data_IF_649305264947
#
_entry.id   IF_649305264947
#
_cell.length_a   1.000
_cell.length_b   1.000
_cell.length_c   1.000
_cell.angle_alpha   90.00
_cell.angle_beta   90.00
_cell.angle_gamma   90.00
#
_symmetry.space_group_name_H-M   'P 1'
#
loop_
_entity.id
_entity.type
_entity.pdbx_description
1 polymer ?
#
# COMPACT_ATOMS: atom_id res chain seq x y z
N UNK A 1 -1.86 -12.48 5.33
CA UNK A 1 -1.01 -10.84 5.20
C UNK A 1 0.74 -11.06 4.81
N UNK A 2 1.28 -10.45 4.20
CA UNK A 2 2.66 -10.33 3.50
C UNK A 2 3.25 -8.84 4.11
N UNK A 3 4.57 -8.47 4.47
CA UNK A 3 4.92 -7.48 4.41
C UNK A 3 5.60 -7.03 2.85
N UNK A 4 5.72 -6.46 1.80
CA UNK A 4 6.72 -6.90 1.06
C UNK A 4 7.03 -4.95 0.80
N UNK A 5 8.32 -4.83 0.11
CA UNK A 5 9.17 -3.50 -0.04
C UNK A 5 9.03 -3.86 -1.74
N UNK A 6 8.89 -2.65 -2.37
CA UNK A 6 9.39 -2.52 -3.78
C UNK A 6 10.74 -1.87 -3.55
N UNK A 7 11.73 -2.49 -5.00
CA UNK A 7 13.19 -2.14 -4.86
C UNK A 7 12.64 -1.37 -6.14
N UNK A 8 13.46 -0.16 -6.54
CA UNK A 8 13.10 0.77 -7.88
C UNK A 8 14.24 0.14 -8.41
N UNK A 9 14.38 -0.82 -9.23
CA UNK A 9 15.50 -1.21 -10.29
C UNK A 9 14.24 -1.10 -11.40
N UNK A 10 15.42 -0.07 -12.20
CA UNK A 10 14.31 -0.12 -13.35
C UNK A 10 15.13 -1.48 -14.46
N UNK A 11 13.89 -2.14 -14.35
CA UNK A 11 13.86 -3.64 -14.65
C UNK A 11 12.96 -3.36 -16.12
N UNK A 12 13.27 -4.16 -17.57
CA UNK A 12 13.35 -3.23 -19.13
C UNK A 12 11.69 -4.14 -19.01
N UNK A 13 11.06 -5.22 -18.16
CA UNK A 13 9.73 -5.21 -17.82
C UNK A 13 8.79 -4.63 -17.07
N UNK A 14 9.53 -3.48 -15.84
CA UNK A 14 8.02 -3.35 -15.23
C UNK A 14 7.46 -3.93 -14.18
N UNK A 15 8.29 -5.28 -13.98
CA UNK A 15 7.24 -6.61 -13.11
C UNK A 15 7.81 -5.56 -11.76
N UNK A 16 7.31 -5.70 -10.60
CA UNK A 16 7.47 -5.29 -9.77
C UNK A 16 8.27 -6.15 -8.47
N UNK A 17 9.75 -6.22 -8.35
CA UNK A 17 10.08 -7.17 -7.33
C UNK A 17 9.82 -6.78 -5.87
N UNK A 18 8.94 -7.58 -5.36
CA UNK A 18 8.36 -7.20 -4.06
C UNK A 18 9.79 -8.13 -3.18
N UNK A 19 10.43 -7.52 -2.50
CA UNK A 19 10.87 -7.75 -0.87
C UNK A 19 10.24 -8.25 0.35
N UNK A 20 10.39 -9.46 0.77
CA UNK A 20 9.75 -9.75 1.67
C UNK A 20 10.33 -9.40 3.08
N UNK A 21 9.38 -8.64 3.86
CA UNK A 21 9.48 -7.11 4.50
C UNK A 21 9.70 -8.70 5.98
N UNK A 22 10.99 -8.23 6.74
CA UNK A 22 10.46 -8.92 8.76
C UNK A 22 9.57 -7.88 9.46
N UNK A 23 9.71 -6.45 9.13
CA UNK A 23 9.30 -5.82 9.86
C UNK A 23 8.53 -4.33 8.23
N UNK A 24 8.12 -3.83 9.50
CA UNK A 24 8.10 -2.46 8.62
C UNK A 24 7.31 -1.30 9.94
N UNK A 25 8.64 -0.33 10.00
CA UNK A 25 8.26 1.08 10.83
C UNK A 25 7.57 2.07 10.58
N UNK A 26 6.91 2.56 10.91
CA UNK A 26 6.41 3.58 10.56
C UNK A 26 7.01 4.96 12.04
N UNK A 27 6.95 6.10 11.39
CA UNK A 27 7.67 7.11 12.31
C UNK A 27 6.66 8.59 11.75
N UNK A 28 5.25 8.64 12.70
CA UNK A 28 4.57 9.53 12.29
C UNK A 28 3.75 10.11 13.27
N UNK A 29 3.76 11.17 13.17
CA UNK A 29 2.77 12.24 14.16
C UNK A 29 1.14 11.42 14.88
N UNK A 30 0.36 11.78 15.46
CA UNK A 30 -0.50 11.00 15.53
C UNK A 30 -1.74 11.47 14.26
N UNK A 31 -1.99 12.35 14.28
CA UNK A 31 -2.85 12.97 13.06
C UNK A 31 -2.21 11.89 11.65
N UNK A 32 -1.27 11.86 11.29
CA UNK A 32 -0.67 11.03 10.34
C UNK A 32 -1.04 9.79 10.45
N UNK A 33 -0.51 9.39 11.79
CA UNK A 33 -0.91 7.91 12.58
C UNK A 33 -2.58 7.64 12.04
N UNK A 34 -3.47 8.30 12.38
CA UNK A 34 -5.31 7.96 12.36
C UNK A 34 -5.37 8.55 10.67
N UNK A 35 -4.82 8.52 10.11
CA UNK A 35 -4.75 8.86 8.30
C UNK A 35 -4.07 7.57 7.89
N UNK A 36 -3.15 6.74 8.18
CA UNK A 36 -3.19 5.68 7.96
C UNK A 36 -3.70 4.88 8.07
N UNK A 37 -4.48 4.85 9.66
CA UNK A 37 -5.33 3.93 9.94
C UNK A 37 -6.88 3.84 8.97
N UNK A 38 -7.28 5.43 8.74
CA UNK A 38 -8.78 5.69 8.09
C UNK A 38 -8.13 4.97 6.97
N UNK A 39 -7.16 5.44 6.45
CA UNK A 39 -6.66 4.78 5.09
C UNK A 39 -6.91 3.00 4.97
N UNK A 40 -6.69 2.27 5.92
CA UNK A 40 -6.81 0.54 5.56
C UNK A 40 -8.36 0.06 6.32
N UNK A 41 -9.09 1.07 6.86
CA UNK A 41 -10.63 0.79 7.13
C UNK A 41 -11.40 1.07 6.12
N UNK A 42 -11.01 1.91 4.67
CA UNK A 42 -11.78 2.43 3.86
C UNK A 42 -11.31 1.58 2.28
N UNK A 43 -9.70 0.90 2.67
CA UNK A 43 -8.88 0.06 1.29
C UNK A 43 -9.77 -1.32 2.07
N UNK A 44 -9.86 -1.94 2.93
CA UNK A 44 -10.90 -3.05 3.44
C UNK A 44 -11.94 -3.03 2.50
N UNK A 45 -12.73 -1.92 3.15
CA UNK A 45 -13.84 -1.74 2.49
C UNK A 45 -13.99 -1.62 0.73
N UNK A 46 -13.35 -0.90 0.34
CA UNK A 46 -12.91 -1.25 -0.92
C UNK A 46 -12.28 -2.53 -1.90
N UNK A 47 -11.83 -3.24 -0.91
CA UNK A 47 -11.48 -4.68 -1.10
C UNK A 47 -12.68 -5.65 -0.94
N UNK A 48 -13.58 -5.77 -0.43
CA UNK A 48 -14.86 -6.08 -0.03
C UNK A 48 -15.85 -6.22 -1.05
N UNK A 49 -15.89 -4.88 -1.19
CA UNK A 49 -17.32 -4.30 -2.54
C UNK A 49 -16.52 -4.39 -3.79
N UNK A 50 -15.37 -4.45 -4.25
CA UNK A 50 -14.84 -5.32 -5.72
C UNK A 50 -14.39 -6.26 -5.45
N UNK A 51 -14.06 -7.13 -4.80
CA UNK A 51 -13.48 -9.13 -4.76
C UNK A 51 -12.73 -8.81 -5.53
N UNK A 52 -12.43 -9.60 -6.37
CA UNK A 52 -11.44 -9.90 -7.43
C UNK A 52 -10.72 -8.66 -8.50
N UNK A 53 -11.86 -7.90 -8.71
CA UNK A 53 -11.52 -6.85 -9.57
C UNK A 53 -10.96 -5.83 -8.59
N UNK A 54 -10.13 -5.94 -7.19
CA UNK A 54 -9.55 -5.11 -6.22
C UNK A 54 -7.83 -5.38 -7.07
N UNK A 55 -7.29 -4.06 -7.56
CA UNK A 55 -6.11 -4.09 -7.85
C UNK A 55 -5.01 -3.14 -6.85
N UNK A 56 -4.87 -2.32 -6.35
CA UNK A 56 -3.91 -1.71 -5.47
C UNK A 56 -4.26 -0.38 -5.32
N UNK A 57 -4.51 0.59 -3.66
CA UNK A 57 -4.47 1.89 -3.19
C UNK A 57 -3.01 2.32 -3.04
N UNK A 58 -3.03 3.06 -2.92
CA UNK A 58 -1.73 3.94 -2.46
C UNK A 58 -2.21 5.36 -1.39
N UNK A 59 -1.85 5.22 -0.17
CA UNK A 59 -2.42 6.22 0.70
C UNK A 59 -1.82 7.72 0.41
N UNK A 60 -1.40 8.14 -0.65
CA UNK A 60 -1.05 9.12 -1.34
C UNK A 60 -2.56 9.61 -2.16
N UNK A 61 -2.71 8.81 -2.78
CA UNK A 61 -4.27 8.61 -3.57
C UNK A 61 -5.84 9.34 -2.34
N UNK A 62 -5.65 9.05 -1.22
CA UNK A 62 -6.73 9.48 -0.98
C UNK A 62 -5.89 10.58 0.14
N UNK A 63 -4.84 10.94 0.71
CA UNK A 63 -4.29 12.29 1.44
C UNK A 63 -2.87 12.58 1.11
N UNK A 64 -3.41 13.60 0.14
CA UNK A 64 -2.07 14.31 -0.78
C UNK A 64 -0.79 14.88 -0.07
N UNK A 65 -1.26 15.03 1.52
CA UNK A 65 -0.14 15.49 2.16
C UNK A 65 1.31 14.45 2.32
N UNK A 66 0.95 13.25 1.75
CA UNK A 66 1.84 11.95 1.87
C UNK A 66 2.34 12.07 0.41
N UNK A 67 1.88 12.23 -0.54
CA UNK A 67 2.49 12.57 -1.96
C UNK A 67 4.13 12.74 -2.47
N UNK A 68 4.70 13.24 -1.20
CA UNK A 68 6.14 13.41 -0.93
C UNK A 68 6.81 12.14 -0.04
N UNK A 69 6.08 11.48 0.52
CA UNK A 69 6.76 10.23 1.20
C UNK A 69 6.38 9.14 0.33
N UNK A 70 7.52 8.30 1.41
CA UNK A 70 7.43 7.03 0.44
C UNK A 70 5.80 6.53 0.00
N UNK A 71 5.97 5.64 -0.57
CA UNK A 71 4.51 4.65 -1.08
C UNK A 71 4.24 3.68 -0.23
N UNK A 72 2.96 4.17 0.42
CA UNK A 72 2.24 3.06 1.41
C UNK A 72 1.45 2.83 0.67
N UNK A 73 1.36 1.15 0.77
CA UNK A 73 0.38 0.41 -0.67
C UNK A 73 -0.38 -0.39 -0.14
N UNK A 74 -1.50 -0.68 -0.26
CA UNK A 74 -2.88 -1.89 -0.17
C UNK A 74 -2.51 -2.68 -1.41
N UNK A 75 -2.29 -4.27 -0.89
CA UNK A 75 -2.77 -5.32 -2.31
C UNK A 75 -3.89 -6.16 -1.41
N UNK A 76 -4.75 -6.85 -1.80
CA UNK A 76 -5.30 -8.04 -1.51
C UNK A 76 -4.84 -9.03 -1.71
N UNK A 77 -4.47 -10.40 -0.82
CA UNK A 77 -4.48 -11.71 -0.91
C UNK A 77 -4.84 -12.07 -2.06
N UNK A 78 -4.28 -12.64 -2.70
CA UNK A 78 -4.70 -13.83 -3.79
C UNK A 78 -5.16 -12.98 -4.97
N UNK A 79 -4.91 -11.58 -4.83
CA UNK A 79 -5.13 -11.08 -6.23
C UNK A 79 -4.25 -11.09 -7.56
N UNK A 80 -4.29 -10.78 -8.25
CA UNK A 80 -3.39 -10.79 -9.83
C UNK A 80 -2.04 -9.57 -9.39
N UNK A 81 -1.45 -10.36 -9.21
CA UNK A 81 -0.10 -9.45 -9.41
C UNK A 81 1.57 -10.64 -10.05
#
# INVERSE_FOLDING_TARGET
>A
MRLTGHVGVENEEDIPEFLRLKELSVIATPDELRKIAEFFIETANTMESMGDDYDHEHLSDRFKEFESSPHLVTFREGGKY
#
